data_IF_005839971709
#
_entry.id   IF_005839971709
#
_cell.length_a   1.000
_cell.length_b   1.000
_cell.length_c   1.000
_cell.angle_alpha   90.00
_cell.angle_beta   90.00
_cell.angle_gamma   90.00
#
_symmetry.space_group_name_H-M   'P 1'
#
loop_
_entity.id
_entity.type
_entity.pdbx_description
1 polymer ?
#
# COMPACT_ATOMS: atom_id res chain seq x y z
N UNK A 1 -7.26 53.34 -76.36
CA UNK A 1 -6.88 53.35 -75.39
C UNK A 1 -7.56 51.87 -74.75
N UNK A 2 -6.44 51.26 -74.81
CA UNK A 2 -6.88 49.72 -74.31
C UNK A 2 -6.54 49.73 -73.08
N UNK A 3 -7.08 49.30 -71.78
CA UNK A 3 -6.57 48.93 -70.43
C UNK A 3 -6.33 47.20 -70.56
N UNK A 4 -5.28 46.97 -70.50
CA UNK A 4 -4.60 45.48 -70.18
C UNK A 4 -5.25 45.42 -68.40
N UNK A 5 -5.74 44.38 -68.37
CA UNK A 5 -6.39 43.48 -66.82
C UNK A 5 -5.26 42.69 -66.77
N UNK A 6 -4.52 42.71 -65.54
CA UNK A 6 -3.43 42.06 -65.16
C UNK A 6 -3.98 40.43 -63.80
N UNK A 7 -4.61 39.49 -63.97
CA UNK A 7 -4.92 38.47 -63.59
C UNK A 7 -4.30 38.30 -62.81
N UNK A 8 -4.01 38.34 -61.23
CA UNK A 8 -3.26 37.59 -60.34
C UNK A 8 -3.72 36.73 -59.93
N UNK A 9 -2.87 35.19 -60.49
CA UNK A 9 -3.44 33.83 -59.65
C UNK A 9 -2.78 33.54 -58.53
N UNK A 10 -3.60 33.56 -57.52
CA UNK A 10 -3.33 33.50 -56.24
C UNK A 10 -3.29 31.27 -55.93
N UNK A 11 -2.44 31.13 -55.95
CA UNK A 11 -2.14 29.49 -55.99
C UNK A 11 -2.21 29.39 -53.94
N UNK A 12 -3.92 28.79 -53.67
CA UNK A 12 -3.66 28.58 -52.21
C UNK A 12 -3.11 26.93 -52.27
N UNK A 13 -1.73 27.20 -51.34
CA UNK A 13 -0.79 25.89 -51.04
C UNK A 13 -1.75 25.09 -50.07
N UNK A 14 -2.57 24.20 -50.01
CA UNK A 14 -3.12 23.16 -48.94
C UNK A 14 -2.22 22.41 -48.17
N UNK A 15 -1.48 22.64 -47.68
CA UNK A 15 -0.98 22.31 -46.11
C UNK A 15 -2.22 21.43 -45.52
N UNK A 16 -1.65 19.91 -46.38
CA UNK A 16 -2.62 18.90 -45.57
C UNK A 16 -1.98 18.36 -43.93
N UNK A 17 -2.44 18.94 -43.19
CA UNK A 17 -1.91 18.28 -41.59
C UNK A 17 -2.47 16.93 -41.82
N UNK A 18 -1.40 15.60 -41.74
CA UNK A 18 -1.85 14.82 -41.36
C UNK A 18 -1.84 14.24 -40.14
N UNK A 19 -2.80 14.05 -39.17
CA UNK A 19 -2.86 13.65 -37.99
C UNK A 19 -2.12 12.83 -37.48
N UNK A 20 -1.05 13.28 -37.22
CA UNK A 20 0.04 11.88 -36.34
C UNK A 20 -0.83 11.21 -35.78
N UNK A 21 -1.22 9.25 -36.35
CA UNK A 21 -2.05 8.78 -35.42
C UNK A 21 -0.72 8.37 -34.50
N UNK A 22 -1.26 8.45 -33.17
CA UNK A 22 -0.38 7.48 -32.16
C UNK A 22 -0.17 6.64 -32.20
N UNK A 23 0.96 6.06 -32.42
CA UNK A 23 1.15 4.46 -32.56
C UNK A 23 1.41 4.27 -31.06
N UNK A 24 0.07 3.54 -30.83
CA UNK A 24 0.14 2.70 -29.49
C UNK A 24 1.70 1.87 -29.61
N UNK A 25 2.15 2.05 -28.62
CA UNK A 25 3.81 0.95 -28.01
C UNK A 25 3.07 -0.34 -27.61
N UNK A 26 1.78 -1.21 -28.37
CA UNK A 26 1.38 -2.38 -28.23
C UNK A 26 3.14 -3.05 -28.64
N UNK A 27 3.53 -3.63 -27.79
CA UNK A 27 4.83 -4.75 -28.29
C UNK A 27 6.18 -4.14 -28.32
N UNK A 28 6.28 -3.98 -27.33
CA UNK A 28 7.88 -4.26 -26.62
C UNK A 28 7.84 -4.61 -25.54
N UNK A 29 7.56 -6.55 -25.82
CA UNK A 29 7.45 -7.44 -24.10
C UNK A 29 8.81 -7.48 -23.83
N UNK A 30 9.60 -6.72 -23.58
CA UNK A 30 11.04 -6.81 -23.23
C UNK A 30 10.99 -8.12 -22.69
N UNK A 31 12.28 -8.31 -23.11
CA UNK A 31 12.66 -10.01 -22.76
C UNK A 31 13.05 -9.91 -21.17
N UNK A 32 12.00 -9.76 -20.59
CA UNK A 32 12.13 -9.75 -19.27
C UNK A 32 11.25 -11.07 -18.81
N UNK A 33 12.64 -12.02 -17.64
CA UNK A 33 12.43 -13.32 -17.05
C UNK A 33 10.96 -13.05 -15.99
N UNK A 34 9.65 -12.92 -15.75
CA UNK A 34 8.81 -11.65 -15.19
C UNK A 34 8.36 -12.76 -14.23
N UNK A 35 9.02 -13.91 -14.07
CA UNK A 35 8.74 -15.13 -12.88
C UNK A 35 10.12 -15.07 -12.34
N UNK A 36 11.01 -14.68 -12.54
CA UNK A 36 12.49 -14.66 -12.34
C UNK A 36 12.78 -13.01 -11.21
N UNK A 37 12.22 -12.21 -11.71
CA UNK A 37 11.66 -11.18 -11.14
C UNK A 37 10.31 -11.00 -9.62
N UNK A 38 9.42 -12.11 -10.26
CA UNK A 38 8.21 -12.09 -9.41
C UNK A 38 9.28 -13.12 -7.65
N UNK A 39 9.77 -14.00 -8.07
CA UNK A 39 10.79 -14.63 -6.85
C UNK A 39 11.63 -13.81 -6.37
N UNK A 40 12.27 -13.03 -7.03
CA UNK A 40 13.30 -11.70 -6.34
C UNK A 40 12.83 -10.70 -5.52
N UNK A 41 11.79 -10.20 -6.26
CA UNK A 41 11.25 -8.96 -5.51
C UNK A 41 10.40 -9.81 -4.01
N UNK A 42 9.84 -10.88 -4.34
CA UNK A 42 9.08 -11.93 -2.99
C UNK A 42 9.88 -12.22 -1.94
N UNK A 43 11.45 -12.12 -2.48
CA UNK A 43 12.44 -12.18 -1.45
C UNK A 43 13.01 -10.95 -0.52
N UNK A 44 12.46 -10.13 -1.21
CA UNK A 44 12.93 -8.69 -0.66
C UNK A 44 11.83 -8.18 0.14
N UNK A 45 10.45 -9.07 -0.55
CA UNK A 45 9.96 -8.32 0.53
C UNK A 45 9.78 -9.08 1.72
N UNK A 46 10.31 -10.40 1.74
CA UNK A 46 10.48 -11.13 3.45
C UNK A 46 11.26 -10.76 3.57
N UNK A 47 12.65 -10.13 3.19
CA UNK A 47 13.26 -9.58 3.94
C UNK A 47 12.82 -8.07 4.56
N UNK A 48 12.16 -7.28 4.03
CA UNK A 48 11.35 -6.32 4.37
C UNK A 48 10.38 -6.57 5.74
N UNK A 49 9.60 -7.22 5.72
CA UNK A 49 8.98 -7.76 6.31
C UNK A 49 9.42 -8.26 7.81
N UNK A 50 10.42 -8.92 7.76
CA UNK A 50 11.11 -9.09 9.01
C UNK A 50 12.17 -8.18 9.88
N UNK A 51 12.61 -7.19 8.94
CA UNK A 51 13.50 -5.97 9.11
C UNK A 51 11.60 -5.12 9.70
N UNK A 52 11.03 -4.85 9.19
CA UNK A 52 10.20 -4.12 9.86
C UNK A 52 9.60 -4.43 11.16
N UNK A 53 9.78 -5.30 11.64
CA UNK A 53 10.23 -6.10 13.44
C UNK A 53 10.73 -4.86 14.02
N UNK A 54 11.78 -5.19 13.77
CA UNK A 54 12.81 -3.95 14.01
C UNK A 54 12.61 -2.12 14.30
N UNK A 55 11.31 -1.74 13.80
CA UNK A 55 10.63 -0.66 13.86
C UNK A 55 9.58 -0.36 14.31
N UNK A 56 9.74 1.25 15.03
CA UNK A 56 8.01 1.62 15.19
C UNK A 56 7.63 2.85 14.68
N UNK A 57 6.78 2.80 14.47
CA UNK A 57 6.24 4.33 13.67
C UNK A 57 4.78 4.73 14.11
N UNK A 58 4.33 6.01 13.86
CA UNK A 58 3.29 6.39 14.55
C UNK A 58 2.25 6.88 13.18
N UNK A 59 1.19 6.14 13.14
CA UNK A 59 0.14 5.95 12.35
C UNK A 59 -1.29 6.96 12.16
N UNK A 60 -1.29 7.86 11.78
CA UNK A 60 -2.65 8.64 11.67
C UNK A 60 -3.42 8.18 10.35
N UNK A 61 -4.65 8.55 11.11
CA UNK A 61 -6.13 7.62 10.08
C UNK A 61 -6.89 8.30 10.02
N UNK A 62 -7.20 9.34 8.63
CA UNK A 62 -8.30 10.16 8.52
C UNK A 62 -9.55 9.78 7.84
N UNK A 63 -10.88 9.17 8.26
CA UNK A 63 -11.94 9.26 6.98
C UNK A 63 -12.63 10.13 7.29
N UNK A 64 -13.04 10.68 6.00
CA UNK A 64 -14.11 11.95 5.61
C UNK A 64 -15.24 11.16 4.71
N UNK A 65 -16.16 11.43 5.54
CA UNK A 65 -17.59 11.24 4.08
C UNK A 65 -17.37 12.95 3.81
N UNK A 66 -17.40 12.96 2.31
CA UNK A 66 -17.77 13.81 1.62
C UNK A 66 -18.99 14.56 1.01
N UNK A 67 -19.92 13.34 0.63
CA UNK A 67 -21.03 13.53 0.12
C UNK A 67 -21.93 12.09 0.30
N UNK A 68 -22.94 12.16 0.87
CA UNK A 68 -24.36 13.50 0.67
C UNK A 68 -24.31 14.13 2.21
N UNK A 69 -24.44 15.36 2.58
CA UNK A 69 -24.60 16.36 3.82
C UNK A 69 -26.10 15.41 4.35
N UNK A 70 -25.57 15.00 5.98
CA UNK A 70 -24.65 15.71 6.76
C UNK A 70 -23.43 14.57 6.37
N UNK A 71 -22.06 15.62 6.55
CA UNK A 71 -21.17 14.42 6.71
C UNK A 71 -20.55 14.66 7.85
N UNK A 72 -19.78 13.23 7.67
CA UNK A 72 -18.91 13.30 9.10
C UNK A 72 -17.65 12.71 9.29
N UNK A 73 -16.67 12.59 10.31
CA UNK A 73 -14.99 11.89 10.01
C UNK A 73 -15.17 10.66 11.36
N UNK A 74 -13.98 10.09 10.68
CA UNK A 74 -13.37 9.51 11.86
C UNK A 74 -11.57 9.28 12.09
N UNK A 75 -11.35 9.59 13.07
CA UNK A 75 -9.91 10.09 12.94
C UNK A 75 -9.56 9.24 14.74
N UNK A 76 -7.93 8.49 14.00
CA UNK A 76 -7.02 8.12 15.04
C UNK A 76 -5.67 8.14 14.86
N UNK A 77 -4.87 8.14 15.71
CA UNK A 77 -3.31 7.83 16.09
C UNK A 77 -3.01 7.09 17.04
N UNK A 78 -2.24 5.88 16.49
CA UNK A 78 -1.72 4.99 16.90
C UNK A 78 -0.26 5.07 17.04
N UNK A 79 0.64 4.62 17.90
CA UNK A 79 2.03 4.19 18.19
C UNK A 79 1.82 2.74 17.37
N UNK A 80 2.61 2.60 16.94
CA UNK A 80 2.81 0.60 16.10
C UNK A 80 4.04 0.26 16.26
N UNK A 81 4.02 -0.76 17.15
CA UNK A 81 5.27 -1.47 17.83
C UNK A 81 5.11 -2.88 17.58
N UNK A 82 6.08 -3.82 16.98
CA UNK A 82 5.81 -5.31 16.87
C UNK A 82 6.97 -5.67 17.67
N UNK A 83 6.13 -6.95 18.33
CA UNK A 83 7.11 -8.02 19.50
C UNK A 83 8.04 -8.94 18.60
N UNK A 84 8.77 -9.46 19.35
CA UNK A 84 9.82 -10.28 19.11
C UNK A 84 9.53 -11.63 17.94
N UNK A 85 8.36 -11.84 17.95
CA UNK A 85 7.92 -12.64 16.92
C UNK A 85 7.34 -12.23 15.61
N UNK A 86 7.24 -10.50 15.76
CA UNK A 86 6.92 -9.92 14.55
C UNK A 86 5.12 -9.55 14.43
N UNK A 87 4.13 -10.00 15.86
CA UNK A 87 3.35 -9.58 15.74
C UNK A 87 3.55 -8.16 16.11
N UNK A 88 2.37 -7.16 14.83
CA UNK A 88 1.64 -6.04 15.60
C UNK A 88 0.97 -5.67 16.51
N UNK A 89 1.19 -4.87 17.17
CA UNK A 89 0.82 -4.27 18.41
C UNK A 89 0.33 -2.51 18.12
N UNK A 90 -0.73 -2.28 18.62
CA UNK A 90 -1.22 -0.68 18.48
C UNK A 90 -1.57 0.04 19.65
N UNK A 91 -0.73 0.68 19.68
CA UNK A 91 -1.11 1.62 20.91
C UNK A 91 -2.08 3.14 20.28
N UNK A 92 -3.57 3.11 20.95
CA UNK A 92 -4.01 4.59 20.56
C UNK A 92 -3.36 5.22 21.67
N UNK A 93 -3.06 6.54 20.72
CA UNK A 93 -2.52 8.31 21.26
C UNK A 93 -3.72 8.51 21.23
N UNK A 94 -4.36 8.74 19.97
CA UNK A 94 -5.58 9.90 20.45
C UNK A 94 -6.98 8.88 19.08
N UNK A 95 -7.91 9.02 19.99
CA UNK A 95 -9.37 8.59 19.28
C UNK A 95 -10.13 9.45 19.73
N UNK A 96 -10.82 10.50 18.92
CA UNK A 96 -11.75 11.34 19.27
C UNK A 96 -13.16 10.10 19.01
N UNK A 97 -14.22 10.40 19.30
CA UNK A 97 -15.21 9.95 19.13
C UNK A 97 -15.52 10.23 17.83
N UNK A 98 -16.10 9.24 16.82
CA UNK A 98 -16.51 9.09 15.87
C UNK A 98 -17.86 10.26 15.20
N UNK A 99 -18.08 10.66 14.54
CA UNK A 99 -19.15 11.44 14.00
C UNK A 99 -19.85 10.72 12.97
N UNK A 100 -19.23 9.78 12.12
CA UNK A 100 -19.67 9.51 10.64
C UNK A 100 -21.08 9.17 10.49
N UNK A 101 -21.70 9.35 9.39
CA UNK A 101 -23.50 9.93 9.31
C UNK A 101 -23.97 8.52 8.54
N UNK A 102 -23.07 8.14 7.58
CA UNK A 102 -23.50 7.29 6.61
C UNK A 102 -22.87 5.85 6.73
N UNK A 103 -21.25 5.77 7.59
CA UNK A 103 -21.00 4.74 7.23
C UNK A 103 -20.33 4.23 8.32
N UNK A 104 -19.87 3.24 8.88
CA UNK A 104 -19.21 2.70 10.16
C UNK A 104 -18.28 1.99 10.09
N UNK A 105 -17.07 2.38 10.63
CA UNK A 105 -16.20 1.68 10.44
C UNK A 105 -16.08 -0.13 11.45
N UNK A 106 -16.21 -1.05 10.47
CA UNK A 106 -16.04 -2.25 10.66
C UNK A 106 -14.76 -3.20 11.37
N UNK A 107 -14.83 -4.78 11.84
CA UNK A 107 -13.38 -4.81 11.68
C UNK A 107 -12.48 -5.39 10.52
N UNK A 108 -13.42 -5.89 9.83
CA UNK A 108 -12.94 -5.76 7.78
C UNK A 108 -11.96 -4.67 7.67
N UNK A 109 -12.66 -3.20 7.76
CA UNK A 109 -12.08 -2.25 7.38
C UNK A 109 -10.51 -1.93 8.72
N UNK A 110 -10.46 -2.50 9.57
CA UNK A 110 -9.73 -2.05 10.43
C UNK A 110 -8.71 -3.36 10.33
N UNK A 111 -9.10 -4.07 10.14
CA UNK A 111 -7.85 -5.65 9.35
C UNK A 111 -7.49 -4.80 7.55
N UNK A 112 -8.18 -4.31 6.62
CA UNK A 112 -7.61 -3.35 5.71
C UNK A 112 -6.23 -2.58 6.07
N UNK A 113 -6.97 -1.20 6.81
CA UNK A 113 -5.36 -0.49 7.51
C UNK A 113 -4.29 -1.48 8.32
N UNK A 114 -4.85 -2.59 8.81
CA UNK A 114 -3.38 -2.97 9.47
C UNK A 114 -2.85 -3.67 8.35
N UNK A 115 -2.97 -4.58 7.12
CA UNK A 115 -2.68 -5.78 6.49
C UNK A 115 -2.77 -5.78 5.10
N UNK A 116 -3.86 -4.84 4.65
CA UNK A 116 -3.85 -4.95 3.05
C UNK A 116 -3.49 -3.31 2.42
N UNK A 117 -3.61 -2.33 3.67
CA UNK A 117 -3.29 -0.99 2.94
C UNK A 117 -1.49 -1.16 3.20
N UNK A 118 -0.76 -1.43 4.02
CA UNK A 118 1.07 -1.35 3.93
C UNK A 118 1.16 -2.91 3.72
N UNK A 119 0.51 -3.53 2.23
CA UNK A 119 0.39 -4.79 1.25
C UNK A 119 2.14 -4.86 1.43
N UNK A 120 2.19 -6.30 1.59
CA UNK A 120 3.98 -6.77 1.41
C UNK A 120 3.53 -8.44 1.01
N UNK A 121 4.34 -8.45 -0.21
CA UNK A 121 3.55 -10.00 -1.14
C UNK A 121 5.36 -10.74 -1.02
N UNK A 122 5.48 -11.36 0.01
CA UNK A 122 6.57 -12.59 0.70
C UNK A 122 6.75 -13.90 -0.20
N UNK A 123 7.69 -14.79 -0.44
CA UNK A 123 7.75 -15.93 -0.74
C UNK A 123 7.01 -16.62 -0.36
N UNK A 124 6.58 -16.63 1.23
CA UNK A 124 5.19 -17.34 1.87
C UNK A 124 3.80 -17.00 0.90
N UNK A 125 3.71 -15.73 1.08
CA UNK A 125 2.68 -15.34 0.72
C UNK A 125 1.68 -15.66 -0.97
N UNK A 126 3.24 -15.10 -2.21
CA UNK A 126 3.46 -15.19 -3.32
C UNK A 126 2.44 -16.67 -4.03
N UNK A 127 2.10 -17.97 -3.28
CA UNK A 127 1.74 -19.00 -4.21
C UNK A 127 -0.23 -18.50 -3.93
N UNK A 128 0.02 -18.04 -2.55
CA UNK A 128 -1.33 -17.12 -2.65
C UNK A 128 -2.07 -16.53 -3.71
N UNK A 129 -1.26 -16.11 -4.36
CA UNK A 129 -1.86 -14.93 -5.49
C UNK A 129 -1.47 -15.54 -6.89
N UNK A 130 -2.51 -14.99 -7.90
CA UNK A 130 -1.81 -15.13 -9.46
C UNK A 130 -1.35 -13.57 -9.23
N UNK A 131 0.14 -13.25 -9.61
CA UNK A 131 0.45 -12.25 -10.44
C UNK A 131 1.11 -11.88 -11.90
N UNK A 132 0.84 -11.15 -12.80
CA UNK A 132 0.80 -11.37 -13.69
C UNK A 132 1.99 -10.03 -13.92
N UNK A 133 2.91 -10.16 -15.35
CA UNK A 133 3.49 -8.70 -14.97
C UNK A 133 2.87 -8.12 -16.24
N UNK A 134 2.66 -6.36 -16.07
CA UNK A 134 2.51 -5.64 -17.04
C UNK A 134 2.80 -5.00 -17.62
N UNK A 135 4.02 -4.87 -17.64
CA UNK A 135 5.28 -3.79 -18.46
C UNK A 135 5.79 -3.41 -17.24
N UNK A 136 6.60 -1.86 -18.04
CA UNK A 136 7.36 -1.09 -17.02
C UNK A 136 6.87 -0.09 -17.21
N UNK A 137 7.22 0.23 -16.32
CA UNK A 137 6.44 2.05 -15.91
C UNK A 137 7.56 3.11 -15.37
N UNK A 138 7.24 4.06 -15.74
CA UNK A 138 8.38 5.38 -14.54
C UNK A 138 7.10 5.52 -13.74
N UNK A 139 7.80 5.71 -12.51
CA UNK A 139 7.15 6.14 -11.26
C UNK A 139 7.81 7.79 -10.81
N UNK A 140 7.72 8.71 -10.97
CA UNK A 140 8.49 9.88 -11.19
C UNK A 140 10.21 9.51 -12.07
N UNK A 141 11.01 9.71 -10.93
CA UNK A 141 12.70 9.05 -11.52
C UNK A 141 12.61 8.06 -11.12
N UNK A 142 12.15 6.99 -10.56
CA UNK A 142 12.25 5.50 -10.76
C UNK A 142 11.06 4.53 -11.39
N UNK A 143 12.49 3.73 -12.27
CA UNK A 143 11.88 2.45 -13.01
C UNK A 143 11.02 1.87 -12.64
N UNK A 144 10.22 1.17 -12.59
CA UNK A 144 9.34 0.10 -12.22
C UNK A 144 9.11 -1.20 -13.38
N UNK A 145 8.95 -2.57 -12.80
CA UNK A 145 8.01 -3.41 -13.21
C UNK A 145 6.69 -3.52 -12.21
N UNK A 146 5.43 -3.48 -13.20
CA UNK A 146 4.24 -3.50 -12.44
C UNK A 146 3.89 -4.57 -12.99
N UNK A 147 2.86 -5.15 -11.60
CA UNK A 147 2.46 -6.68 -12.02
C UNK A 147 0.90 -6.04 -11.81
N UNK A 148 -0.34 -6.84 -11.52
CA UNK A 148 -1.45 -7.15 -10.99
C UNK A 148 -1.28 -8.35 -10.53
N UNK A 149 -1.86 -7.82 -9.29
CA UNK A 149 -1.78 -9.01 -8.18
C UNK A 149 -3.59 -9.69 -7.91
N UNK A 150 -3.86 -10.64 -7.56
CA UNK A 150 -4.70 -11.16 -7.16
C UNK A 150 -5.04 -12.54 -6.97
N UNK A 151 -5.83 -12.47 -5.48
CA UNK A 151 -6.34 -14.01 -5.00
C UNK A 151 -6.56 -15.04 -6.06
N UNK A 152 -6.01 -16.15 -5.84
CA UNK A 152 -6.50 -16.96 -6.36
C UNK A 152 -7.43 -17.89 -5.83
N UNK A 153 -7.35 -17.69 -4.21
CA UNK A 153 -9.04 -18.25 -3.47
C UNK A 153 -8.85 -17.42 -1.88
N UNK A 154 -10.38 -17.16 -1.96
CA UNK A 154 -10.51 -15.65 -0.61
C UNK A 154 -10.93 -17.55 0.25
N UNK A 155 -10.64 -16.94 1.62
CA UNK A 155 -10.92 -17.68 2.35
C UNK A 155 -11.84 -17.10 3.48
N UNK A 156 -13.17 -17.44 4.43
CA UNK A 156 -13.69 -16.76 4.96
C UNK A 156 -12.84 -16.30 6.45
N UNK A 157 -12.96 -14.95 6.62
CA UNK A 157 -12.24 -14.24 7.40
C UNK A 157 -10.98 -14.14 6.87
N UNK A 158 -10.64 -13.92 6.15
CA UNK A 158 -9.67 -13.46 5.52
C UNK A 158 -9.67 -12.46 4.34
N UNK A 159 -8.48 -11.17 4.98
CA UNK A 159 -8.82 -10.04 3.69
C UNK A 159 -7.56 -10.35 2.98
N UNK A 160 -7.54 -10.18 1.50
CA UNK A 160 -6.21 -10.09 0.48
C UNK A 160 -6.76 -8.38 -0.05
N UNK A 161 -4.98 -8.17 -0.51
CA UNK A 161 -5.09 -7.17 -1.48
C UNK A 161 -5.84 -7.51 -2.98
N UNK A 162 -6.17 -6.84 -3.46
CA UNK A 162 -6.46 -7.02 -5.12
C UNK A 162 -6.51 -5.45 -5.55
N UNK A 163 -4.95 -5.64 -6.87
CA UNK A 163 -4.77 -4.63 -7.55
C UNK A 163 -3.28 -4.72 -7.84
N UNK A 164 -2.50 -3.53 -8.60
CA UNK A 164 -1.09 -3.18 -8.90
C UNK A 164 -0.85 -2.81 -7.99
N UNK A 165 1.03 -3.71 -8.52
CA UNK A 165 1.77 -3.24 -7.36
C UNK A 165 3.07 -2.82 -8.36
N UNK A 166 3.67 -1.60 -7.97
CA UNK A 166 4.95 -1.12 -8.86
C UNK A 166 6.35 -1.46 -8.07
N UNK A 167 7.30 -2.66 -8.97
CA UNK A 167 8.42 -3.07 -8.28
C UNK A 167 9.36 -2.16 -8.58
N UNK A 168 10.51 -1.25 -7.81
CA UNK A 168 11.74 -0.89 -8.23
C UNK A 168 12.51 -1.81 -9.13
N UNK A 169 12.85 -1.13 -10.34
CA UNK A 169 13.58 -2.19 -10.88
C UNK A 169 15.14 -2.46 -10.67
N UNK A 170 15.73 -1.64 -9.88
CA UNK A 170 17.14 -1.87 -8.71
C UNK A 170 17.24 -2.64 -7.78
N UNK A 171 16.35 -2.33 -6.70
CA UNK A 171 15.87 -2.29 -5.74
C UNK A 171 15.12 -4.47 -5.26
N UNK A 172 14.46 -3.71 -6.56
CA UNK A 172 13.44 -5.16 -6.59
C UNK A 172 12.42 -5.12 -5.19
N UNK A 173 11.79 -3.80 -4.58
CA UNK A 173 11.14 -3.95 -3.73
C UNK A 173 9.76 -3.08 -4.52
N UNK A 174 8.58 -3.25 -3.85
CA UNK A 174 7.38 -2.35 -3.70
C UNK A 174 7.69 -1.05 -3.51
N UNK A 175 7.27 -0.24 -4.44
CA UNK A 175 7.36 1.34 -3.77
C UNK A 175 5.91 1.77 -4.12
N UNK A 176 4.76 1.15 -4.31
CA UNK A 176 4.02 2.11 -4.72
C UNK A 176 2.54 0.21 -4.64
N UNK A 177 1.28 0.94 -4.01
CA UNK A 177 0.41 -0.43 -4.47
C UNK A 177 -1.06 0.49 -4.70
N UNK A 178 -1.75 -0.43 -5.80
CA UNK A 178 -3.10 0.77 -6.09
C UNK A 178 -4.41 -0.58 -6.04
N UNK A 179 -5.07 -0.56 -5.30
CA UNK A 179 -5.86 -1.33 -5.22
C UNK A 179 -7.09 -1.32 -3.84
N UNK A 180 -7.54 -2.71 -4.06
CA UNK A 180 -8.31 -2.29 -2.73
C UNK A 180 -8.59 -3.96 -1.58
N UNK A 181 -8.63 -3.83 -0.50
CA UNK A 181 -8.71 -4.98 0.15
C UNK A 181 -10.37 -5.89 -0.49
N UNK A 182 -9.71 -7.75 -0.79
CA UNK A 182 -11.04 -8.09 -0.82
C UNK A 182 -10.72 -9.23 -0.09
N UNK A 183 -12.28 -10.01 0.15
CA UNK A 183 -12.20 -11.13 0.59
C UNK A 183 -13.62 -11.77 1.02
N UNK A 184 -14.22 -12.79 1.44
CA UNK A 184 -15.52 -13.30 1.77
C UNK A 184 -16.00 -12.50 3.22
N UNK A 185 -16.57 -11.25 3.25
CA UNK A 185 -17.16 -10.36 3.89
C UNK A 185 -18.80 -10.56 4.30
N UNK A 186 -19.41 -9.98 4.98
CA UNK A 186 -20.64 -9.94 5.21
C UNK A 186 -21.18 -8.79 4.21
N UNK A 187 -22.64 -9.61 3.42
CA UNK A 187 -23.39 -8.59 2.20
C UNK A 187 -23.46 -7.30 2.88
N UNK A 188 -23.17 -6.19 2.07
CA UNK A 188 -23.31 -5.05 1.93
C UNK A 188 -22.35 -4.38 2.47
N UNK A 189 -21.42 -4.85 2.91
CA UNK A 189 -20.14 -4.32 2.81
C UNK A 189 -19.54 -3.56 1.75
N UNK A 190 -18.88 -2.88 1.69
CA UNK A 190 -18.26 -1.82 0.24
C UNK A 190 -16.63 -0.74 0.78
N UNK A 191 -15.60 -1.46 -0.15
CA UNK A 191 -14.35 -1.13 0.34
C UNK A 191 -13.77 0.11 -0.66
N UNK A 192 -13.05 0.99 -0.24
CA UNK A 192 -12.52 1.85 -1.39
C UNK A 192 -11.00 1.03 -2.02
N UNK A 193 -11.01 1.72 -2.94
CA UNK A 193 -9.99 1.33 -3.74
C UNK A 193 -8.70 2.36 -3.05
N UNK A 194 -7.57 2.38 -3.33
CA UNK A 194 -6.71 3.28 -2.20
C UNK A 194 -5.03 2.89 -3.41
N UNK A 195 -4.32 3.62 -2.96
CA UNK A 195 -2.98 4.01 -3.40
C UNK A 195 -2.19 3.97 -1.78
N UNK A 196 -0.97 2.98 -1.91
CA UNK A 196 -0.25 3.66 -1.01
C UNK A 196 1.70 3.61 -1.88
N UNK A 197 2.30 4.85 -1.47
CA UNK A 197 3.39 4.85 -1.75
C UNK A 197 4.23 4.26 -0.26
N UNK A 198 5.46 4.64 -0.72
CA UNK A 198 6.48 3.74 -0.23
C UNK A 198 7.77 4.46 0.08
N UNK A 199 8.72 4.81 1.14
CA UNK A 199 9.85 5.77 0.51
C UNK A 199 10.60 4.91 1.51
N UNK A 200 11.89 5.06 0.73
CA UNK A 200 13.31 4.11 1.56
C UNK A 200 13.70 4.88 2.94
N UNK A 201 13.42 4.06 3.98
CA UNK A 201 14.03 4.73 5.45
C UNK A 201 15.11 4.26 5.34
N UNK A 202 16.37 5.23 6.46
CA UNK A 202 17.62 4.12 6.46
C UNK A 202 18.55 3.97 5.24
N UNK A 203 18.08 4.20 3.95
CA UNK A 203 18.22 3.84 2.73
C UNK A 203 18.68 2.44 2.33
N UNK A 204 17.87 1.63 3.24
CA UNK A 204 17.74 0.25 2.64
C UNK A 204 16.84 -0.70 2.51
N UNK A 205 14.98 0.11 3.01
CA UNK A 205 14.09 -0.78 2.51
C UNK A 205 13.11 0.37 2.56
N UNK A 206 11.85 0.05 1.67
CA UNK A 206 11.06 0.83 1.52
C UNK A 206 9.78 0.83 1.92
N UNK A 207 9.30 1.35 2.93
CA UNK A 207 8.60 1.58 4.03
C UNK A 207 7.27 2.17 3.33
N UNK A 208 5.83 2.06 3.52
CA UNK A 208 4.91 2.84 3.54
C UNK A 208 5.05 4.19 4.44
N UNK A 209 4.63 4.80 3.69
CA UNK A 209 4.83 6.48 4.16
C UNK A 209 3.14 7.21 4.28
N UNK A 210 2.67 7.07 2.88
CA UNK A 210 1.22 7.50 2.60
C UNK A 210 0.08 6.51 1.92
N UNK A 211 -1.10 6.41 2.56
CA UNK A 211 -2.00 6.04 2.02
C UNK A 211 -2.91 6.91 1.46
N UNK A 212 -3.54 6.96 0.41
CA UNK A 212 -5.13 7.78 0.08
C UNK A 212 -5.94 7.00 -0.40
N UNK A 213 -7.06 6.91 -0.19
CA UNK A 213 -8.41 6.88 -1.50
C UNK A 213 -9.19 8.23 -1.12
N UNK A 214 -9.83 8.03 -2.67
CA UNK A 214 -10.63 9.10 -2.91
C UNK A 214 -11.58 8.36 -4.22
N UNK A 215 -13.42 7.55 -2.90
CA UNK A 215 -13.56 6.85 -3.83
C UNK A 215 -15.55 6.95 -3.29
N UNK A 216 -15.91 6.87 -4.33
CA UNK A 216 -17.89 6.32 -4.22
C UNK A 216 -17.98 5.04 -3.57
N UNK A 217 -18.34 4.96 -2.54
CA UNK A 217 -18.71 3.47 -1.80
C UNK A 217 -20.72 3.25 -2.09
N UNK A 218 -20.74 2.51 -3.45
CA UNK A 218 -22.29 2.06 -4.05
C UNK A 218 -22.58 1.03 -2.89
N UNK A 219 -23.73 0.98 -2.32
CA UNK A 219 -24.03 0.05 -1.23
C UNK A 219 -25.26 -0.39 -1.88
N UNK A 220 -25.44 -1.45 -1.41
CA UNK A 220 -27.03 -2.45 -1.99
C UNK A 220 -28.44 -2.04 -1.82
N UNK A 221 -28.10 -0.64 -1.17
CA UNK A 221 -29.88 -0.18 -1.32
C UNK A 221 -29.59 1.10 -1.38
N UNK A 222 -29.14 1.30 -2.43
CA UNK A 222 -28.62 2.14 -3.71
C UNK A 222 -28.27 3.30 -2.91
N UNK A 223 -27.85 3.55 -1.95
CA UNK A 223 -27.01 4.84 -1.38
C UNK A 223 -25.70 4.69 -2.02
N UNK A 224 -25.17 5.63 -1.86
CA UNK A 224 -23.98 6.25 -2.54
C UNK A 224 -22.84 6.94 -1.55
N UNK A 225 -21.75 6.70 -0.92
CA UNK A 225 -21.24 7.84 0.01
C UNK A 225 -19.83 7.76 -0.40
N UNK A 226 -19.62 9.08 -1.25
CA UNK A 226 -18.47 9.63 -1.34
C UNK A 226 -17.32 9.81 -0.24
N UNK A 227 -16.45 8.96 0.01
CA UNK A 227 -15.53 9.12 0.91
C UNK A 227 -13.97 9.39 0.79
N UNK A 228 -13.10 10.27 1.75
CA UNK A 228 -11.49 10.84 1.39
C UNK A 228 -10.94 9.67 2.55
N UNK A 229 -9.97 9.24 2.32
CA UNK A 229 -9.25 8.19 3.41
C UNK A 229 -7.83 8.79 3.26
N UNK A 230 -7.38 9.17 4.33
CA UNK A 230 -5.76 9.09 4.12
C UNK A 230 -4.99 8.65 6.01
N UNK A 231 -4.26 7.74 5.39
CA UNK A 231 -3.65 7.02 6.48
C UNK A 231 -1.93 7.95 6.09
N UNK A 232 -1.45 8.29 7.11
CA UNK A 232 -0.03 8.54 7.25
C UNK A 232 0.61 8.06 8.37
N UNK A 233 1.88 7.17 7.53
CA UNK A 233 3.13 6.61 8.67
C UNK A 233 4.25 7.59 8.93
N UNK A 234 4.24 7.80 10.00
CA UNK A 234 5.75 8.70 10.06
C UNK A 234 6.49 8.69 11.94
N UNK A 235 7.41 9.41 11.06
CA UNK A 235 8.25 8.53 12.73
C UNK A 235 9.04 7.56 13.12
N UNK A 236 9.76 7.15 11.96
CA UNK A 236 9.93 5.91 12.17
C UNK A 236 11.40 5.72 12.67
N UNK A 237 11.59 4.84 13.88
CA UNK A 237 12.62 4.49 14.95
C UNK A 237 12.56 3.43 14.75
N UNK A 238 14.25 2.74 14.09
CA UNK A 238 14.51 1.34 14.50
C UNK A 238 14.89 1.34 15.52
N UNK A 239 14.32 0.19 16.25
CA UNK A 239 14.38 -0.38 17.62
C UNK A 239 15.62 -1.76 18.16
N UNK A 240 16.46 -1.30 18.40
CA UNK A 240 17.96 -2.24 18.51
C UNK A 240 17.79 -2.87 20.12
N UNK A 241 16.57 -3.63 20.25
CA UNK A 241 16.97 -3.83 22.01
C UNK A 241 17.06 -5.50 21.75
N UNK A 242 18.67 -5.71 21.38
CA UNK A 242 18.95 -6.92 22.11
C UNK A 242 18.59 -7.45 23.84
N UNK A 243 17.46 -7.57 24.64
CA UNK A 243 17.78 -7.80 26.14
C UNK A 243 18.15 -9.64 26.13
N UNK A 244 19.75 -9.23 26.65
CA UNK A 244 20.31 -10.58 26.79
C UNK A 244 19.53 -10.68 28.34
N UNK A 245 18.85 -11.65 28.89
CA UNK A 245 18.33 -12.13 30.23
C UNK A 245 19.86 -13.17 30.19
N UNK A 246 20.71 -12.72 31.66
CA UNK A 246 21.41 -13.22 31.74
C UNK A 246 20.85 -13.55 33.30
N UNK A 247 20.58 -14.92 33.21
CA UNK A 247 20.10 -15.60 34.55
C UNK A 247 21.52 -15.79 35.20
N UNK A 248 21.29 -14.99 36.55
CA UNK A 248 22.68 -15.26 37.27
C UNK A 248 22.60 -16.88 38.00
N UNK A 249 23.55 -17.58 38.28
CA UNK A 249 23.57 -18.77 38.82
C UNK A 249 22.38 -18.78 40.65
N UNK A 250 21.90 -20.19 40.65
CA UNK A 250 21.30 -19.85 41.63
C UNK A 250 22.03 -19.86 42.94
N UNK A 251 21.57 -18.93 43.53
CA UNK A 251 22.71 -18.78 45.12
C UNK A 251 22.19 -19.65 45.41
N UNK A 252 23.11 -20.93 45.96
CA UNK A 252 23.02 -21.80 46.84
C UNK A 252 22.89 -21.61 48.52
N UNK A 253 21.79 -21.80 49.16
CA UNK A 253 21.21 -21.35 50.38
C UNK A 253 22.53 -21.65 51.33
N UNK A 254 22.75 -20.46 52.36
CA UNK A 254 23.45 -20.32 53.31
C UNK A 254 23.07 -21.50 54.17
N UNK A 255 24.19 -22.77 54.97
CA UNK A 255 23.58 -23.10 55.97
C UNK A 255 23.24 -22.50 57.50
N UNK A 256 22.09 -22.48 57.83
CA UNK A 256 21.99 -21.97 59.20
C UNK A 256 23.25 -22.42 60.48
N UNK A 257 23.61 -21.12 60.65
CA UNK A 257 24.69 -21.24 62.02
C UNK A 257 24.57 -22.50 63.08
N UNK A 258 25.55 -22.82 63.18
CA UNK A 258 25.85 -23.97 64.49
C UNK A 258 24.87 -23.48 65.84
N UNK A 259 24.16 -23.52 66.69
CA UNK A 259 24.30 -23.51 68.62
C UNK A 259 25.44 -23.77 69.00
N UNK A 260 25.96 -23.07 69.21
CA UNK A 260 27.30 -23.44 70.11
C UNK A 260 26.15 -24.15 71.50
N UNK A 261 26.57 -24.88 71.85
CA UNK A 261 26.11 -25.50 73.06
C UNK A 261 26.86 -25.05 74.36
#
# INVERSE_FOLDING_TARGET
MRKVMLAATVAVLCLSMRPALAQDNAGNKDNVNAADIIQKFAAKEAEFKQARGDYTYTQTVKLEELDPPPTGMWYEVDDIIFDPSGKRTEHVVKAPVPNLQHIIMTPEDTADLRDVQPFVLTTAEIGLYNVDYLGREKLDEIGCYTFSVKPKKMEKGKRYFEGEIWVDDRDLQIVKTYGKGVGIVRKGNEFPKFETYREQIDGKYWFPTYTHADDTLHFPDGENVHIRMTVKYQDYKRFVGRSTITYGNPVEPTPPPKKKQ
#
